data_IF_330241927632
#
_entry.id   IF_330241927632
#
_cell.length_a   1.000
_cell.length_b   1.000
_cell.length_c   1.000
_cell.angle_alpha   90.00
_cell.angle_beta   90.00
_cell.angle_gamma   90.00
#
_symmetry.space_group_name_H-M   'P 1'
#
loop_
_entity.id
_entity.type
_entity.pdbx_description
1 polymer ?
#
# COMPACT_ATOMS: atom_id res chain seq x y z
N UNK A 1 -4.09 -1.00 11.52
CA UNK A 1 -3.05 -2.40 11.29
C UNK A 1 -3.67 -3.54 11.36
N UNK A 2 -5.10 -3.61 12.62
CA UNK A 2 -6.12 -4.47 12.36
C UNK A 2 -6.66 -4.97 10.78
N UNK A 3 -7.43 -4.25 10.25
CA UNK A 3 -7.90 -4.06 9.38
C UNK A 3 -7.08 -4.66 7.94
N UNK A 4 -5.91 -4.53 8.59
CA UNK A 4 -5.21 -4.79 7.12
C UNK A 4 -4.38 -6.45 7.40
N UNK A 5 -4.41 -6.45 9.17
CA UNK A 5 -4.42 -7.72 9.64
C UNK A 5 -5.73 -8.83 8.88
N UNK A 6 -6.96 -8.37 9.20
CA UNK A 6 -7.66 -9.05 9.21
C UNK A 6 -8.13 -9.56 7.75
N UNK A 7 -7.77 -9.06 6.76
CA UNK A 7 -7.40 -9.06 5.41
C UNK A 7 -6.36 -9.56 4.92
N UNK A 8 -5.61 -9.94 5.71
CA UNK A 8 -3.69 -10.30 5.00
C UNK A 8 -3.82 -11.31 4.08
N UNK A 9 -4.69 -12.46 3.81
CA UNK A 9 -4.46 -13.13 2.65
C UNK A 9 -4.96 -12.85 1.97
N UNK A 10 -5.69 -11.71 1.35
CA UNK A 10 -5.97 -10.92 0.09
C UNK A 10 -4.99 -10.18 -0.81
N UNK A 11 -3.44 -10.03 0.50
CA UNK A 11 -2.37 -9.61 -0.39
C UNK A 11 -1.50 -10.72 -0.26
N UNK A 12 -1.71 -11.97 0.39
CA UNK A 12 -0.78 -12.87 0.60
C UNK A 12 -0.87 -13.50 -1.40
N UNK A 13 -2.49 -14.20 -1.60
CA UNK A 13 -3.14 -13.97 -2.89
C UNK A 13 -2.65 -13.80 -3.90
N UNK A 14 -2.03 -12.01 -3.80
CA UNK A 14 -1.46 -11.22 -4.76
C UNK A 14 -0.11 -11.78 -4.64
N UNK A 15 0.59 -12.30 -3.57
CA UNK A 15 2.17 -12.68 -3.68
C UNK A 15 2.59 -11.48 -3.36
N UNK A 16 1.97 -10.73 -2.47
CA UNK A 16 2.44 -8.74 -1.48
C UNK A 16 2.54 -9.77 0.28
N UNK A 17 4.02 -9.02 0.35
CA UNK A 17 3.67 -9.31 1.78
C UNK A 17 3.75 -8.07 2.41
N UNK A 18 3.30 -7.86 4.05
CA UNK A 18 3.47 -6.69 4.72
C UNK A 18 4.08 -6.65 5.51
N UNK A 19 4.83 -5.66 5.87
CA UNK A 19 5.33 -5.05 6.68
C UNK A 19 5.28 -3.87 7.74
N UNK A 20 4.59 -4.16 8.97
CA UNK A 20 4.38 -2.35 9.23
C UNK A 20 5.67 -1.95 10.56
N UNK A 21 5.79 -0.90 10.30
CA UNK A 21 7.20 -0.26 11.10
C UNK A 21 6.25 1.07 12.25
N UNK A 22 6.82 1.35 13.38
CA UNK A 22 6.80 2.66 13.85
C UNK A 22 8.09 2.57 14.95
N UNK A 23 8.11 3.81 15.21
CA UNK A 23 8.69 3.95 16.75
C UNK A 23 8.68 3.26 17.67
N UNK A 24 8.33 2.82 17.53
CA UNK A 24 7.96 1.34 19.18
C UNK A 24 8.80 0.86 18.93
N UNK A 25 9.26 -0.21 20.21
CA UNK A 25 9.75 -1.17 20.39
C UNK A 25 9.64 -2.54 20.35
N UNK A 26 10.07 -3.68 19.72
CA UNK A 26 9.36 -4.77 19.45
C UNK A 26 9.01 -5.43 20.32
N UNK A 27 9.33 -5.14 21.51
CA UNK A 27 8.75 -5.58 23.12
C UNK A 27 7.03 -5.12 23.57
N UNK A 28 7.34 -3.59 23.22
CA UNK A 28 5.81 -2.91 22.80
C UNK A 28 4.95 -3.47 21.66
N UNK A 29 5.10 -4.23 20.36
CA UNK A 29 4.90 -4.48 19.19
C UNK A 29 4.06 -6.02 19.79
N UNK A 30 4.87 -7.05 20.57
CA UNK A 30 4.57 -7.69 21.11
C UNK A 30 3.63 -7.87 22.25
N UNK A 31 3.73 -6.94 22.85
CA UNK A 31 2.57 -7.08 23.76
C UNK A 31 1.39 -6.37 23.82
N UNK A 32 1.73 -5.24 22.53
CA UNK A 32 0.02 -4.76 21.67
C UNK A 32 -0.38 -5.79 20.82
N UNK A 33 0.34 -6.87 20.13
CA UNK A 33 -0.12 -8.35 19.58
C UNK A 33 -0.86 -8.79 20.32
N UNK A 34 -0.56 -9.55 21.48
CA UNK A 34 -0.86 -10.33 22.79
C UNK A 34 -2.03 -10.15 23.13
N UNK A 35 -2.32 -8.26 23.38
CA UNK A 35 -3.13 -8.37 24.64
C UNK A 35 -4.26 -7.52 23.66
N UNK A 36 -4.09 -6.97 22.67
CA UNK A 36 -5.08 -6.27 22.33
C UNK A 36 -5.03 -6.64 20.20
N UNK A 37 -4.32 -7.02 20.08
CA UNK A 37 -4.78 -7.11 18.22
C UNK A 37 -5.44 -8.44 18.36
N UNK A 38 -4.63 -9.06 19.10
CA UNK A 38 -5.34 -11.02 18.99
C UNK A 38 -6.40 -10.85 19.30
N UNK A 39 -6.88 -9.98 20.21
CA UNK A 39 -8.82 -9.83 20.60
C UNK A 39 -9.35 -9.29 19.48
N UNK A 40 -8.94 -8.73 18.28
CA UNK A 40 -9.72 -7.67 17.47
C UNK A 40 -9.52 -8.81 16.33
N UNK A 41 -8.61 -9.38 15.96
CA UNK A 41 -8.46 -10.31 15.07
C UNK A 41 -7.86 -11.68 15.59
N UNK A 42 -8.29 -12.73 14.89
CA UNK A 42 -8.21 -13.82 15.70
C UNK A 42 -6.71 -14.62 14.89
N UNK A 43 -5.65 -14.67 16.23
CA UNK A 43 -4.12 -15.21 16.07
C UNK A 43 -3.21 -14.04 15.36
N UNK A 44 -4.01 -12.90 15.66
CA UNK A 44 -3.15 -11.53 16.09
C UNK A 44 -2.59 -11.00 14.26
N UNK A 45 -1.68 -10.36 14.28
CA UNK A 45 -1.03 -9.59 13.22
C UNK A 45 -0.33 -11.07 12.58
N UNK A 46 -0.79 -10.99 11.68
CA UNK A 46 0.14 -11.99 10.63
C UNK A 46 1.47 -11.94 10.16
N UNK A 47 1.88 -10.31 10.06
CA UNK A 47 2.63 -10.30 9.43
C UNK A 47 3.75 -9.22 10.28
N UNK A 48 5.09 -9.08 9.79
CA UNK A 48 6.38 -8.23 10.53
C UNK A 48 5.87 -7.03 11.05
N UNK A 49 6.02 -6.59 11.90
CA UNK A 49 5.56 -5.54 12.89
C UNK A 49 7.79 -5.01 13.70
N UNK A 50 8.45 -4.18 12.43
CA UNK A 50 9.24 -3.63 12.63
C UNK A 50 9.00 -2.48 13.44
N UNK A 51 10.77 -2.46 14.47
CA UNK A 51 10.74 -1.52 15.18
C UNK A 51 11.68 -0.20 14.68
N UNK A 52 11.53 1.01 14.44
CA UNK A 52 12.41 2.23 14.04
C UNK A 52 12.67 3.16 15.39
N UNK A 53 13.24 2.81 16.22
CA UNK A 53 13.29 3.76 17.56
C UNK A 53 13.76 4.81 17.38
N UNK A 54 15.08 4.49 16.78
CA UNK A 54 15.84 5.68 16.26
C UNK A 54 15.46 6.49 15.08
N UNK A 55 13.87 6.25 14.46
CA UNK A 55 13.50 6.84 12.92
C UNK A 55 14.24 7.16 11.94
N UNK A 56 14.91 5.90 11.84
CA UNK A 56 16.04 6.14 10.74
C UNK A 56 15.15 5.63 9.45
N UNK A 57 14.03 4.50 9.58
CA UNK A 57 13.21 4.53 8.50
C UNK A 57 12.46 5.40 8.44
N UNK A 58 11.98 5.62 9.19
CA UNK A 58 10.91 6.99 9.00
C UNK A 58 11.43 8.37 8.21
N UNK A 59 12.96 8.51 8.60
CA UNK A 59 13.78 9.61 8.26
C UNK A 59 13.49 9.17 6.29
N UNK A 60 14.14 7.87 5.68
CA UNK A 60 14.63 7.85 4.75
C UNK A 60 13.77 7.89 3.82
N UNK A 61 12.23 7.17 4.47
CA UNK A 61 10.70 7.46 3.71
C UNK A 61 10.23 8.64 3.69
N UNK A 62 10.76 9.77 4.28
CA UNK A 62 10.33 10.99 4.49
C UNK A 62 9.15 11.21 5.33
N UNK A 63 9.03 10.43 5.77
CA UNK A 63 7.39 10.18 6.71
C UNK A 63 7.91 10.82 8.64
N UNK A 64 8.81 10.70 8.57
CA UNK A 64 9.75 11.35 10.35
C UNK A 64 9.29 12.72 10.42
N UNK A 65 8.81 12.74 11.49
CA UNK A 65 8.66 14.20 12.41
C UNK A 65 9.26 14.94 13.10
N UNK A 66 10.18 15.58 13.16
CA UNK A 66 10.83 15.89 13.98
C UNK A 66 10.80 16.45 15.34
N UNK A 67 9.21 17.18 15.18
CA UNK A 67 9.10 17.90 16.58
C UNK A 67 8.47 16.83 17.73
N UNK A 68 7.62 15.79 16.98
CA UNK A 68 7.03 14.73 17.50
C UNK A 68 7.66 13.61 18.16
N UNK A 69 8.75 13.21 17.34
CA UNK A 69 9.48 12.03 17.08
C UNK A 69 8.62 10.54 17.00
N UNK A 70 7.56 10.69 15.84
CA UNK A 70 6.78 9.82 15.03
C UNK A 70 7.16 9.57 13.80
N UNK A 71 6.44 8.57 13.40
CA UNK A 71 6.08 9.09 11.97
C UNK A 71 4.61 9.34 11.47
N UNK A 72 4.37 10.08 10.20
CA UNK A 72 3.41 10.19 9.81
C UNK A 72 2.50 8.56 9.16
N UNK A 73 1.05 8.85 9.03
CA UNK A 73 0.71 7.63 8.26
C UNK A 73 1.05 7.11 6.65
N UNK A 74 2.29 6.75 6.72
CA UNK A 74 2.66 6.73 5.62
C UNK A 74 2.43 5.37 5.15
N UNK A 75 2.26 4.85 3.51
CA UNK A 75 2.41 3.54 3.26
C UNK A 75 3.09 3.65 1.54
N UNK A 76 3.76 2.76 1.49
CA UNK A 76 5.01 2.90 0.33
C UNK A 76 4.55 1.00 -0.33
N UNK A 77 4.24 1.55 -1.62
CA UNK A 77 4.02 -0.44 -2.55
C UNK A 77 5.62 -0.37 -3.22
N UNK A 78 6.26 -1.33 -2.90
CA UNK A 78 7.63 -1.76 -3.30
C UNK A 78 7.58 -2.72 -4.38
N UNK A 79 8.19 -2.83 -5.83
CA UNK A 79 7.91 -3.92 -6.42
C UNK A 79 8.89 -5.05 -6.15
N UNK A 80 9.34 -5.99 -6.92
CA UNK A 80 10.20 -7.10 -6.81
C UNK A 80 11.39 -6.80 -7.16
N UNK A 81 11.64 -5.46 -7.61
CA UNK A 81 13.13 -4.65 -8.38
C UNK A 81 13.12 -3.81 -6.76
N UNK A 82 12.49 -3.51 -6.13
CA UNK A 82 12.68 -2.64 -4.83
C UNK A 82 12.46 -1.42 -5.07
N UNK A 83 11.98 -0.85 -6.33
CA UNK A 83 11.17 0.26 -6.94
C UNK A 83 9.65 0.73 -5.63
N UNK A 84 9.72 2.31 -5.56
CA UNK A 84 8.95 2.31 -5.04
C UNK A 84 7.77 3.01 -6.00
N UNK A 85 6.58 1.76 -6.00
CA UNK A 85 5.74 2.28 -7.69
C UNK A 85 4.70 3.29 -6.96
N UNK A 86 4.21 3.23 -5.99
CA UNK A 86 3.54 4.12 -4.57
C UNK A 86 3.73 4.68 -3.35
N UNK A 87 3.11 5.88 -3.19
CA UNK A 87 3.13 6.32 -1.87
C UNK A 87 2.24 6.93 -1.36
N UNK A 88 1.67 6.85 -0.21
CA UNK A 88 0.39 7.75 0.38
C UNK A 88 1.31 8.14 1.59
N UNK A 89 0.62 9.34 1.84
CA UNK A 89 1.03 10.31 3.64
C UNK A 89 -0.27 10.78 3.76
N UNK A 90 -0.64 10.54 4.91
CA UNK A 90 -2.06 10.52 5.69
C UNK A 90 -1.54 11.61 7.32
N UNK A 91 -1.63 12.48 7.34
CA UNK A 91 -1.79 12.94 8.49
C UNK A 91 -2.59 12.10 9.56
N UNK A 92 -2.54 11.88 11.05
CA UNK A 92 -2.87 11.12 12.27
C UNK A 92 -4.59 10.89 12.20
N UNK A 93 -5.07 11.87 11.50
CA UNK A 93 -6.60 11.49 12.53
C UNK A 93 -7.26 10.91 11.00
N UNK A 94 -7.05 10.81 9.91
CA UNK A 94 -7.47 10.17 9.19
C UNK A 94 -6.61 8.86 8.48
N UNK A 95 -7.80 7.50 8.98
CA UNK A 95 -7.01 6.43 8.08
C UNK A 95 -7.22 6.10 7.13
N UNK A 96 -6.10 4.72 6.33
CA UNK A 96 -6.17 4.89 4.93
C UNK A 96 -7.16 3.56 4.68
N UNK A 97 -7.09 3.52 3.33
CA UNK A 97 -8.05 2.85 2.24
C UNK A 97 -7.62 1.42 2.10
N UNK A 98 -7.96 -0.09 2.94
CA UNK A 98 -7.50 -0.90 2.88
C UNK A 98 -7.40 -1.84 1.14
N UNK A 99 -8.94 -0.97 0.46
CA UNK A 99 -9.26 -1.46 -0.97
C UNK A 99 -8.68 -0.86 -1.52
N UNK A 100 -8.18 0.33 -1.40
CA UNK A 100 -7.12 0.98 -2.74
C UNK A 100 -6.01 0.27 -2.29
N UNK A 101 -5.16 0.28 -1.35
CA UNK A 101 -3.99 -0.43 -1.62
C UNK A 101 -4.24 -1.70 -2.23
N UNK A 102 -5.57 -2.57 -2.23
CA UNK A 102 -5.88 -3.92 -3.12
C UNK A 102 -6.09 -3.77 -4.51
N UNK A 103 -6.50 -2.86 -4.42
CA UNK A 103 -6.60 -2.19 -6.24
C UNK A 103 -5.42 -1.42 -6.63
N UNK A 104 -4.87 -0.70 -6.23
CA UNK A 104 -2.96 -0.37 -6.61
C UNK A 104 -2.67 -1.71 -7.34
N UNK A 105 -1.82 -2.32 -5.55
CA UNK A 105 -1.65 -3.60 -6.29
C UNK A 105 -2.06 -4.55 -7.42
N UNK A 106 -2.97 -4.72 -7.69
CA UNK A 106 -3.28 -5.43 -8.75
C UNK A 106 -3.44 -4.67 -9.81
N UNK A 107 -3.43 -2.83 -10.06
CA UNK A 107 -3.01 -2.42 -11.38
C UNK A 107 -1.77 -2.33 -11.90
N UNK A 108 -1.18 -2.38 -10.78
CA UNK A 108 0.65 -2.26 -10.96
C UNK A 108 1.00 -3.67 -11.45
N UNK A 109 0.40 -4.67 -10.54
CA UNK A 109 0.65 -6.34 -11.17
C UNK A 109 0.14 -6.59 -13.00
N UNK A 110 -0.94 -5.55 -13.63
CA UNK A 110 -1.65 -5.83 -14.39
C UNK A 110 -0.43 -5.15 -15.40
N UNK A 111 0.45 -3.55 -15.21
CA UNK A 111 0.97 -2.81 -15.90
C UNK A 111 2.75 -3.85 -16.23
N UNK A 112 3.22 -4.06 -14.52
CA UNK A 112 4.50 -5.11 -14.67
C UNK A 112 4.26 -6.21 -16.01
N UNK A 113 3.16 -7.04 -15.67
CA UNK A 113 2.47 -8.00 -16.66
C UNK A 113 2.81 -7.76 -17.66
N UNK A 114 2.58 -6.66 -18.21
CA UNK A 114 2.46 -6.51 -20.05
C UNK A 114 3.35 -5.49 -20.34
N UNK A 115 4.53 -5.71 -19.20
CA UNK A 115 5.86 -4.71 -19.54
C UNK A 115 5.91 -3.29 -19.74
N UNK A 116 4.40 -2.68 -18.56
CA UNK A 116 4.57 -1.41 -19.73
C UNK A 116 3.93 -1.30 -20.63
N UNK A 117 3.37 -2.22 -21.70
CA UNK A 117 2.73 -2.00 -22.90
C UNK A 117 0.98 -1.62 -22.42
N UNK A 118 1.24 -1.99 -20.91
CA UNK A 118 -0.45 -1.28 -20.87
C UNK A 118 -0.92 -0.44 -19.93
N UNK A 119 -1.38 0.62 -19.51
CA UNK A 119 -1.35 1.19 -18.33
C UNK A 119 -3.31 1.20 -17.95
N UNK A 120 -3.05 1.36 -16.80
CA UNK A 120 -4.67 1.41 -15.79
C UNK A 120 -5.36 2.82 -16.47
N UNK A 121 -6.08 3.30 -16.33
CA UNK A 121 -6.71 4.44 -15.91
C UNK A 121 -7.48 4.63 -14.42
N UNK A 122 -7.61 6.07 -14.23
CA UNK A 122 -8.12 6.62 -12.80
C UNK A 122 -9.66 5.61 -12.92
N UNK A 123 -9.48 5.41 -10.95
CA UNK A 123 -10.52 4.12 -11.05
C UNK A 123 -10.51 3.02 -11.18
N UNK A 124 -9.72 2.21 -12.34
CA UNK A 124 -9.40 1.18 -12.56
C UNK A 124 -9.58 0.20 -11.73
N UNK A 125 -10.62 -1.13 -12.23
CA UNK A 125 -10.58 -2.20 -11.19
C UNK A 125 -10.35 -3.07 -12.00
N UNK A 126 -9.62 -4.59 -11.27
CA UNK A 126 -9.79 -5.79 -12.44
C UNK A 126 -10.80 -6.82 -12.86
N UNK A 127 -10.44 -6.59 -14.52
CA UNK A 127 -11.67 -6.65 -15.49
C UNK A 127 -12.01 -5.21 -16.28
N UNK A 128 -11.85 -4.56 -15.52
CA UNK A 128 -11.94 -3.10 -16.46
C UNK A 128 -10.92 -3.13 -17.36
N UNK A 129 -11.45 -2.56 -18.83
CA UNK A 129 -10.55 -1.73 -19.78
C UNK A 129 -9.31 -1.20 -19.71
N UNK A 130 -7.64 -2.04 -19.72
CA UNK A 130 -6.98 -0.94 -19.88
C UNK A 130 -6.32 0.21 -21.23
N UNK A 131 -5.81 0.89 -20.78
CA UNK A 131 -4.82 1.91 -21.81
C UNK A 131 -3.35 0.92 -22.69
N UNK A 132 -3.41 1.34 -24.19
CA UNK A 132 -2.25 0.94 -24.39
C UNK A 132 -1.56 2.35 -25.44
N UNK A 133 -0.75 2.82 -24.39
CA UNK A 133 0.05 3.94 -24.97
C UNK A 133 0.98 3.72 -25.54
N UNK A 134 0.61 4.97 -26.62
CA UNK A 134 1.45 5.02 -27.95
C UNK A 134 1.47 6.09 -28.90
N UNK A 135 1.77 6.43 -29.96
CA UNK A 135 1.64 7.92 -30.59
C UNK A 135 -0.05 7.88 -31.00
N UNK A 136 -0.75 6.80 -31.00
CA UNK A 136 -1.87 7.25 -31.68
C UNK A 136 -2.79 7.36 -30.81
N UNK A 137 -2.54 7.39 -29.50
CA UNK A 137 -3.32 7.73 -28.44
C UNK A 137 -2.95 8.92 -28.54
N UNK A 138 -2.14 9.89 -28.29
CA UNK A 138 -1.59 11.20 -27.90
C UNK A 138 -2.83 12.05 -28.40
N UNK A 139 -3.59 12.64 -27.26
CA UNK A 139 -4.73 13.49 -27.93
C UNK A 139 -6.09 12.80 -27.72
N UNK A 140 -6.37 11.76 -28.14
CA UNK A 140 -7.19 10.55 -28.50
C UNK A 140 -7.72 10.05 -27.53
N UNK A 141 -7.26 10.09 -26.37
CA UNK A 141 -8.30 8.63 -25.20
C UNK A 141 -9.39 8.95 -24.91
N UNK A 142 -9.49 9.80 -25.14
CA UNK A 142 -11.15 9.87 -24.96
C UNK A 142 -12.44 9.17 -25.96
N UNK A 143 -11.61 8.65 -27.09
CA UNK A 143 -12.23 7.98 -27.93
C UNK A 143 -11.85 6.41 -27.77
N UNK A 144 -11.57 5.99 -26.45
CA UNK A 144 -11.39 4.72 -25.69
C UNK A 144 -11.86 4.41 -24.25
N UNK A 145 -11.75 6.22 -23.70
CA UNK A 145 -11.96 6.33 -22.19
C UNK A 145 -12.69 7.35 -21.96
N UNK A 146 -13.56 7.32 -20.97
CA UNK A 146 -14.74 8.43 -20.50
C UNK A 146 -14.73 8.03 -19.05
N UNK A 147 -14.55 9.57 -18.16
CA UNK A 147 -14.38 9.69 -16.58
C UNK A 147 -15.46 8.70 -16.04
N UNK A 148 -16.57 8.84 -16.86
CA UNK A 148 -17.78 8.34 -16.38
C UNK A 148 -18.19 6.50 -16.31
N UNK A 149 -16.76 5.88 -16.37
CA UNK A 149 -16.95 4.52 -17.09
C UNK A 149 -15.90 4.39 -15.25
N UNK A 150 -15.42 4.80 -14.52
CA UNK A 150 -15.65 4.52 -12.92
C UNK A 150 -16.44 3.71 -12.45
#
# INVERSE_FOLDING_TARGET
MSAVAARYQTLVDLGVEVISVSVDSHFVHKMWNDHELSKMVDGGVPFHMAADQAGNVGRAYGVWDESQGIEMRGRFIIDPDGVIQAMEVLTPPVGRKFAETVRQVQAFQVVRASGGAEATPAGWEPGKPTLKPGPDLVGKVWEVWNPSME
#
